data_IF_919748620635
#
_entry.id   IF_919748620635
#
_cell.length_a   1.000
_cell.length_b   1.000
_cell.length_c   1.000
_cell.angle_alpha   90.00
_cell.angle_beta   90.00
_cell.angle_gamma   90.00
#
_symmetry.space_group_name_H-M   'P 1'
#
loop_
_entity.id
_entity.type
_entity.pdbx_description
1 polymer ?
#
# COMPACT_ATOMS: atom_id res chain seq x y z
N UNK A 1 -4.05 6.75 39.75
CA UNK A 1 -3.83 5.23 39.34
C UNK A 1 -3.73 5.27 37.75
N UNK A 2 -2.45 5.15 36.89
CA UNK A 2 -2.44 5.16 35.66
C UNK A 2 -2.43 3.96 35.20
N UNK A 3 -3.48 3.25 34.99
CA UNK A 3 -3.25 1.66 34.30
C UNK A 3 -2.80 2.10 32.48
N UNK A 4 -1.20 1.58 32.68
CA UNK A 4 -0.48 1.33 31.37
C UNK A 4 -1.06 0.61 30.24
N UNK A 5 -2.24 0.24 30.28
CA UNK A 5 -2.54 -0.35 29.18
C UNK A 5 -4.07 -0.35 28.82
N UNK A 6 -4.42 0.73 29.16
CA UNK A 6 -5.77 1.32 28.45
C UNK A 6 -5.90 1.98 26.76
N UNK A 7 -6.53 1.16 26.15
CA UNK A 7 -6.64 1.74 24.56
C UNK A 7 -7.01 2.85 24.38
N UNK A 8 -5.85 3.97 23.33
CA UNK A 8 -6.11 5.27 23.41
C UNK A 8 -7.55 5.75 23.40
N UNK A 9 -8.60 4.82 23.11
CA UNK A 9 -9.78 5.10 22.64
C UNK A 9 -11.16 4.69 23.64
N UNK A 10 -10.52 4.84 25.14
CA UNK A 10 -11.31 4.22 25.98
C UNK A 10 -12.39 5.23 26.72
N UNK A 11 -11.82 6.37 26.39
CA UNK A 11 -12.88 7.44 26.39
C UNK A 11 -13.96 7.73 25.69
N UNK A 12 -14.06 7.23 24.60
CA UNK A 12 -15.07 7.13 23.79
C UNK A 12 -16.05 5.17 23.73
N UNK A 13 -15.00 4.32 24.24
CA UNK A 13 -15.68 2.85 24.08
C UNK A 13 -16.49 3.15 25.12
N UNK A 14 -15.87 4.07 26.49
CA UNK A 14 -17.00 3.65 27.48
C UNK A 14 -18.20 4.93 27.55
N UNK A 15 -18.13 6.06 26.93
CA UNK A 15 -19.38 6.68 26.36
C UNK A 15 -20.89 5.96 26.09
N UNK A 16 -21.57 6.49 27.22
CA UNK A 16 -22.81 6.24 27.17
C UNK A 16 -23.66 7.63 26.09
N UNK A 17 -24.01 7.88 24.94
CA UNK A 17 -24.73 8.52 24.61
C UNK A 17 -26.63 8.67 24.98
N UNK A 18 -26.56 10.05 25.86
CA UNK A 18 -28.43 9.61 25.99
C UNK A 18 -29.17 10.25 24.90
N UNK A 19 -28.73 11.48 24.47
CA UNK A 19 -29.30 11.96 23.60
C UNK A 19 -28.79 11.75 21.89
N UNK A 20 -29.73 11.56 21.12
CA UNK A 20 -29.66 11.54 19.67
C UNK A 20 -28.55 12.18 18.65
N UNK A 21 -28.55 13.51 19.21
CA UNK A 21 -27.16 14.92 18.96
C UNK A 21 -25.95 13.93 19.41
N UNK A 22 -26.05 13.50 20.56
CA UNK A 22 -25.05 13.21 21.38
C UNK A 22 -24.20 11.53 20.80
N UNK A 23 -25.30 10.81 20.16
CA UNK A 23 -25.08 9.22 19.00
C UNK A 23 -24.56 9.59 17.80
N UNK A 24 -24.97 10.94 17.47
CA UNK A 24 -24.58 11.31 15.85
C UNK A 24 -22.67 12.03 16.31
N UNK A 25 -22.37 12.66 17.44
CA UNK A 25 -21.08 13.04 17.48
C UNK A 25 -20.21 12.12 18.08
N UNK A 26 -21.14 11.24 18.54
CA UNK A 26 -19.89 9.85 18.77
C UNK A 26 -19.75 8.94 17.67
N UNK A 27 -20.65 8.84 16.97
CA UNK A 27 -20.53 8.04 15.58
C UNK A 27 -19.53 8.87 14.50
N UNK A 28 -19.52 10.31 14.32
CA UNK A 28 -18.37 10.72 13.24
C UNK A 28 -17.06 10.50 14.28
N UNK A 29 -16.78 11.16 16.06
CA UNK A 29 -15.83 10.76 16.13
C UNK A 29 -15.08 9.21 16.47
N UNK A 30 -16.02 8.67 16.58
CA UNK A 30 -15.71 7.10 16.30
C UNK A 30 -14.87 6.60 15.00
N UNK A 31 -15.87 7.35 13.87
CA UNK A 31 -15.83 6.49 12.56
C UNK A 31 -14.07 7.25 12.07
N UNK A 32 -13.99 8.36 12.70
CA UNK A 32 -12.35 9.60 12.73
C UNK A 32 -11.38 8.37 13.34
N UNK A 33 -11.66 8.14 14.35
CA UNK A 33 -10.30 7.65 15.02
C UNK A 33 -10.14 5.99 14.00
N UNK A 34 -11.30 5.40 14.30
CA UNK A 34 -10.92 4.34 13.51
C UNK A 34 -10.43 4.60 12.43
N UNK A 35 -10.90 4.74 11.28
CA UNK A 35 -9.91 5.90 10.35
C UNK A 35 -8.40 5.92 10.37
N UNK A 36 -8.33 6.69 11.57
CA UNK A 36 -6.69 7.07 12.22
C UNK A 36 -6.04 5.77 12.44
N UNK A 37 -7.20 4.57 13.15
CA UNK A 37 -6.44 3.12 13.59
C UNK A 37 -6.44 2.43 12.31
N UNK A 38 -6.84 2.63 11.50
CA UNK A 38 -6.94 1.92 10.38
C UNK A 38 -5.16 3.00 9.22
N UNK A 39 -5.07 3.72 9.37
CA UNK A 39 -4.01 4.15 8.96
C UNK A 39 -2.45 4.04 9.60
N UNK A 40 -2.38 3.78 10.96
CA UNK A 40 -1.90 3.37 11.44
C UNK A 40 -1.37 1.87 11.85
N UNK A 41 -2.52 0.93 11.29
CA UNK A 41 -2.55 0.04 11.31
C UNK A 41 -2.89 -0.91 12.22
N UNK A 42 -3.27 -0.37 13.77
CA UNK A 42 -3.83 -0.84 14.68
C UNK A 42 -5.23 -1.29 14.36
N UNK A 43 -5.10 -2.81 13.73
CA UNK A 43 -6.41 -3.33 13.52
C UNK A 43 -7.37 -3.70 14.94
N UNK A 44 -7.21 -3.87 15.73
CA UNK A 44 -8.10 -4.38 16.85
C UNK A 44 -9.09 -3.14 17.79
N UNK A 45 -8.21 -2.05 17.67
CA UNK A 45 -8.69 -0.41 18.28
C UNK A 45 -9.35 -0.07 16.74
N UNK A 46 -9.35 -0.04 15.67
CA UNK A 46 -10.34 -0.26 14.64
C UNK A 46 -11.51 -1.05 14.95
N UNK A 47 -11.74 -2.67 14.77
CA UNK A 47 -12.17 -3.27 15.39
C UNK A 47 -13.50 -2.35 16.45
N UNK A 48 -12.89 -2.27 17.30
CA UNK A 48 -13.51 -1.88 18.46
C UNK A 48 -14.32 -0.45 17.92
N UNK A 49 -13.68 0.10 17.92
CA UNK A 49 -14.36 1.67 17.03
C UNK A 49 -15.42 1.56 16.61
N UNK A 50 -15.18 1.04 15.08
CA UNK A 50 -16.41 0.67 14.64
C UNK A 50 -17.76 0.11 15.02
N UNK A 51 -17.32 -1.49 15.64
CA UNK A 51 -17.90 -1.75 16.17
C UNK A 51 -19.41 -1.08 17.38
N UNK A 52 -18.63 0.15 18.23
CA UNK A 52 -19.30 1.07 18.86
C UNK A 52 -19.92 2.38 18.03
N UNK A 53 -19.29 2.14 16.96
CA UNK A 53 -20.12 2.97 15.84
C UNK A 53 -21.32 2.44 15.48
N UNK A 54 -21.52 1.10 14.85
CA UNK A 54 -22.36 0.86 14.59
C UNK A 54 -23.38 0.64 15.38
N UNK A 55 -23.35 0.65 17.09
CA UNK A 55 -24.85 0.91 18.34
C UNK A 55 -24.89 2.50 18.25
N UNK A 56 -24.31 3.00 17.18
CA UNK A 56 -24.58 4.55 17.23
C UNK A 56 -25.57 5.07 16.49
N UNK A 57 -25.39 4.39 14.95
CA UNK A 57 -26.03 4.67 14.09
C UNK A 57 -27.44 3.47 14.06
N UNK A 58 -28.55 4.34 13.32
CA UNK A 58 -29.62 3.08 12.43
C UNK A 58 -29.82 3.66 10.64
N UNK A 59 -29.15 4.26 10.60
CA UNK A 59 -29.25 4.91 8.86
C UNK A 59 -28.28 3.58 8.72
N UNK A 60 -28.99 2.47 7.58
CA UNK A 60 -28.70 1.34 7.01
C UNK A 60 -27.61 1.71 5.78
N UNK A 61 -27.64 2.88 5.11
CA UNK A 61 -26.03 3.06 4.40
C UNK A 61 -25.23 3.23 5.00
N UNK A 62 -25.50 4.39 6.24
CA UNK A 62 -24.32 4.25 6.73
C UNK A 62 -23.39 3.20 7.92
N UNK A 63 -24.94 1.87 8.20
CA UNK A 63 -24.28 0.94 8.53
C UNK A 63 -23.46 -0.46 7.53
N UNK A 64 -24.07 -0.17 6.34
CA UNK A 64 -23.50 -0.66 5.20
C UNK A 64 -21.90 -0.21 5.13
N UNK A 65 -21.57 0.96 5.48
CA UNK A 65 -20.47 1.36 4.94
C UNK A 65 -19.41 1.17 6.10
N UNK A 66 -19.65 0.88 7.74
CA UNK A 66 -19.12 1.06 8.35
C UNK A 66 -18.55 -1.36 8.79
N UNK A 67 -20.04 -1.23 8.21
CA UNK A 67 -19.83 -2.80 8.21
C UNK A 67 -18.57 -3.61 7.57
N UNK A 68 -18.59 -2.99 6.13
CA UNK A 68 -17.40 -3.08 5.10
C UNK A 68 -16.31 -2.81 5.27
N UNK A 69 -16.10 -1.41 6.64
CA UNK A 69 -14.41 -1.48 7.06
C UNK A 69 -14.54 -2.34 7.92
N UNK A 70 -15.51 -2.42 8.84
CA UNK A 70 -14.74 -3.59 9.75
C UNK A 70 -14.40 -4.91 9.60
N UNK A 71 -15.07 -5.13 8.07
CA UNK A 71 -15.07 -6.84 7.50
C UNK A 71 -13.72 -6.22 6.80
N UNK A 72 -13.11 -4.89 6.48
CA UNK A 72 -11.43 -4.76 6.31
C UNK A 72 -10.39 -5.06 7.48
N UNK A 73 -10.92 -4.87 8.63
CA UNK A 73 -10.14 -4.99 10.09
C UNK A 73 -9.88 -6.13 10.47
N UNK A 74 -11.21 -6.92 10.27
CA UNK A 74 -11.04 -8.19 10.55
C UNK A 74 -10.49 -9.20 9.76
N UNK A 75 -10.33 -8.87 8.44
CA UNK A 75 -9.51 -9.82 7.70
C UNK A 75 -7.84 -9.38 7.60
N UNK A 76 -7.94 -8.33 7.66
CA UNK A 76 -6.43 -7.77 8.08
C UNK A 76 -5.72 -8.60 9.47
N UNK A 77 -6.75 -8.85 10.31
CA UNK A 77 -6.01 -9.60 11.82
C UNK A 77 -6.76 -11.23 11.63
N UNK A 78 -6.38 -11.58 9.93
CA UNK A 78 -6.71 -13.11 9.86
C UNK A 78 -8.34 -13.72 10.29
N UNK A 79 -9.12 -12.80 10.77
CA UNK A 79 -10.48 -13.62 11.23
C UNK A 79 -10.96 -13.33 10.16
N UNK A 80 -11.62 -14.26 9.09
CA UNK A 80 -12.23 -14.46 8.14
C UNK A 80 -13.40 -15.06 7.76
N UNK A 81 -13.84 -15.65 8.97
CA UNK A 81 -14.91 -16.11 9.34
C UNK A 81 -15.97 -14.54 9.57
N UNK A 82 -15.42 -13.91 10.54
CA UNK A 82 -16.15 -12.52 11.19
C UNK A 82 -15.91 -11.75 9.85
N UNK A 83 -14.83 -11.44 9.37
CA UNK A 83 -14.80 -10.77 8.23
C UNK A 83 -16.09 -10.95 6.93
N UNK A 84 -16.02 -12.38 6.55
CA UNK A 84 -17.52 -12.60 5.87
C UNK A 84 -18.84 -11.96 6.82
N UNK A 85 -19.20 -12.87 7.87
CA UNK A 85 -20.34 -12.22 8.52
C UNK A 85 -20.33 -10.62 8.39
N UNK A 86 -19.55 -9.35 8.83
CA UNK A 86 -19.64 -8.49 8.56
C UNK A 86 -19.94 -7.79 7.40
N UNK A 87 -19.34 -8.06 6.02
CA UNK A 87 -19.18 -7.91 4.80
C UNK A 87 -20.72 -8.50 3.92
N UNK A 88 -21.34 -9.68 4.75
CA UNK A 88 -22.54 -9.85 4.22
C UNK A 88 -23.50 -8.62 4.78
N UNK A 89 -23.28 -8.36 5.91
CA UNK A 89 -24.45 -7.61 6.36
C UNK A 89 -24.24 -6.38 5.91
N UNK A 90 -23.29 -5.95 5.13
CA UNK A 90 -22.87 -4.95 4.31
C UNK A 90 -23.56 -4.53 3.18
N UNK A 91 -24.06 -5.56 2.45
CA UNK A 91 -24.05 -5.83 1.02
C UNK A 91 -25.58 -6.24 1.64
N UNK A 92 -26.26 -6.72 2.77
CA UNK A 92 -27.49 -6.60 2.76
C UNK A 92 -28.04 -5.92 3.23
N UNK A 93 -27.49 -4.54 3.63
CA UNK A 93 -28.06 -3.48 3.73
C UNK A 93 -27.75 -2.54 2.82
N UNK A 94 -26.82 -2.52 2.00
CA UNK A 94 -27.02 -1.99 0.81
C UNK A 94 -26.33 -2.62 -0.24
N UNK A 95 -26.67 -2.99 -1.34
CA UNK A 95 -26.81 -3.53 -2.22
C UNK A 95 -26.25 -2.82 -3.32
N UNK A 96 -26.06 -1.62 -3.13
CA UNK A 96 -25.16 -0.47 -4.19
C UNK A 96 -23.86 -0.72 -4.00
N UNK A 97 -23.76 -0.61 -2.85
CA UNK A 97 -22.22 -0.64 -2.38
C UNK A 97 -21.30 -1.50 -2.93
N UNK A 98 -20.57 -0.89 -4.05
CA UNK A 98 -19.18 -1.71 -4.98
C UNK A 98 -18.52 -2.50 -3.71
N UNK A 99 -17.77 -1.26 -3.20
CA UNK A 99 -16.91 -1.98 -1.81
C UNK A 99 -17.14 -3.04 -1.16
N UNK A 100 -18.56 -3.02 -0.75
CA UNK A 100 -19.19 -4.11 0.19
C UNK A 100 -18.95 -4.97 -0.33
N UNK A 101 -19.35 -5.16 -1.26
CA UNK A 101 -19.00 -6.39 -2.39
C UNK A 101 -17.71 -7.49 -2.40
N UNK A 102 -16.74 -5.86 -3.00
CA UNK A 102 -15.75 -6.31 -3.01
C UNK A 102 -14.91 -6.84 -1.45
N UNK A 103 -15.68 -6.49 -0.47
CA UNK A 103 -14.98 -7.24 0.85
C UNK A 103 -15.64 -8.72 0.90
N UNK A 104 -17.06 -8.79 0.26
CA UNK A 104 -17.45 -9.94 0.88
C UNK A 104 -16.59 -11.37 -0.25
N UNK A 105 -16.50 -10.68 -1.50
CA UNK A 105 -15.59 -11.50 -2.22
C UNK A 105 -13.86 -11.94 -1.36
N UNK A 106 -13.56 -10.84 -1.18
CA UNK A 106 -12.25 -10.95 -0.33
C UNK A 106 -12.32 -12.10 0.76
N UNK A 107 -13.44 -12.26 1.78
CA UNK A 107 -13.51 -12.77 2.72
C UNK A 107 -13.91 -14.03 2.19
N UNK A 108 -14.75 -14.34 1.27
CA UNK A 108 -14.98 -15.75 0.83
C UNK A 108 -14.05 -16.82 0.16
N UNK A 109 -12.85 -15.98 -0.50
CA UNK A 109 -11.75 -16.03 -0.99
C UNK A 109 -11.04 -16.87 0.46
N UNK A 110 -11.02 -16.43 1.45
CA UNK A 110 -9.77 -16.31 2.30
C UNK A 110 -10.58 -17.45 3.10
N UNK A 111 -12.09 -17.66 3.64
CA UNK A 111 -12.68 -18.72 3.89
C UNK A 111 -12.43 -19.67 2.90
N UNK A 112 -11.98 -20.17 2.01
CA UNK A 112 -11.56 -21.08 0.59
C UNK A 112 -13.31 -21.23 0.05
N UNK A 113 -14.11 -20.44 -0.13
CA UNK A 113 -15.16 -20.35 -0.88
C UNK A 113 -14.81 -19.68 -2.39
N UNK A 114 -13.65 -20.06 -2.70
CA UNK A 114 -13.63 -19.66 -3.69
C UNK A 114 -14.58 -19.23 -5.12
N UNK A 115 -15.18 -20.06 -5.09
CA UNK A 115 -16.72 -20.77 -6.41
C UNK A 115 -17.59 -19.21 -6.17
N UNK A 116 -18.26 -19.25 -4.81
CA UNK A 116 -19.02 -17.67 -4.48
C UNK A 116 -18.69 -16.54 -4.64
N UNK A 117 -17.29 -16.40 -4.60
CA UNK A 117 -16.28 -15.63 -4.51
C UNK A 117 -16.09 -14.73 -6.24
N UNK A 118 -16.26 -15.39 -6.78
CA UNK A 118 -16.47 -15.33 -8.25
C UNK A 118 -17.68 -14.51 -8.76
N UNK A 119 -19.06 -14.89 -8.13
CA UNK A 119 -20.23 -14.66 -8.89
C UNK A 119 -20.39 -13.57 -8.17
N UNK A 120 -19.81 -13.12 -6.75
CA UNK A 120 -19.92 -12.34 -5.54
C UNK A 120 -19.29 -10.79 -6.51
N UNK A 121 -17.64 -10.96 -6.69
CA UNK A 121 -17.12 -10.24 -7.83
C UNK A 121 -17.33 -9.70 -9.36
N UNK A 122 -18.38 -10.72 -9.73
CA UNK A 122 -19.12 -10.44 -11.47
C UNK A 122 -19.94 -9.55 -10.80
N UNK A 123 -20.88 -9.82 -9.63
CA UNK A 123 -21.87 -8.79 -8.94
C UNK A 123 -21.55 -7.05 -8.81
N UNK A 124 -19.88 -6.97 -8.20
CA UNK A 124 -19.43 -5.80 -7.78
C UNK A 124 -19.11 -5.24 -9.31
N UNK A 125 -18.34 -5.87 -10.11
CA UNK A 125 -18.16 -5.27 -11.50
C UNK A 125 -18.93 -4.75 -12.24
N UNK A 126 -20.66 -5.98 -12.17
CA UNK A 126 -21.69 -5.35 -12.88
C UNK A 126 -22.26 -3.60 -12.19
N UNK A 127 -21.93 -3.55 -11.15
CA UNK A 127 -21.92 -2.16 -10.28
C UNK A 127 -20.70 -1.17 -10.92
N UNK A 128 -19.59 -1.49 -11.23
CA UNK A 128 -19.07 -0.45 -11.71
C UNK A 128 -18.05 -0.74 -12.28
N UNK A 129 -17.94 -1.02 -13.87
CA UNK A 129 -17.58 -1.84 -14.83
C UNK A 129 -16.15 -1.32 -15.35
N UNK A 130 -16.07 -0.14 -14.71
CA UNK A 130 -14.59 0.61 -14.92
C UNK A 130 -13.54 0.17 -13.89
N UNK A 131 -13.57 -0.50 -12.56
CA UNK A 131 -12.99 -0.35 -12.01
C UNK A 131 -11.86 -1.96 -11.88
N UNK A 132 -10.69 -1.52 -12.51
CA UNK A 132 -9.66 -1.86 -12.47
C UNK A 132 -9.02 -3.17 -11.87
N UNK A 133 -9.42 -2.16 -10.68
CA UNK A 133 -8.57 -2.85 -9.37
C UNK A 133 -9.74 -4.47 -8.80
N UNK A 134 -11.20 -4.14 -9.32
CA UNK A 134 -12.12 -5.40 -9.34
C UNK A 134 -12.20 -6.73 -9.88
N UNK A 135 -11.48 -5.63 -11.51
CA UNK A 135 -11.10 -7.02 -12.87
C UNK A 135 -9.84 -7.42 -12.39
N UNK A 136 -9.10 -7.45 -11.94
CA UNK A 136 -7.79 -8.10 -11.25
C UNK A 136 -7.88 -8.69 -10.02
N UNK A 137 -8.70 -8.46 -9.20
CA UNK A 137 -8.85 -9.31 -8.75
C UNK A 137 -9.88 -10.21 -8.38
N UNK A 138 -10.91 -10.33 -9.62
CA UNK A 138 -11.38 -11.78 -10.14
C UNK A 138 -10.63 -12.29 -11.14
N UNK A 139 -9.71 -11.89 -11.86
CA UNK A 139 -9.21 -13.02 -13.07
C UNK A 139 -8.48 -13.42 -11.45
N UNK A 140 -7.78 -12.80 -10.92
CA UNK A 140 -6.90 -13.46 -9.46
C UNK A 140 -7.80 -14.83 -8.60
N UNK A 141 -8.87 -14.83 -8.65
CA UNK A 141 -9.61 -15.40 -7.62
C UNK A 141 -10.27 -16.32 -9.04
N UNK A 142 -10.53 -16.31 -10.23
CA UNK A 142 -10.74 -17.18 -11.17
C UNK A 142 -9.80 -17.81 -11.20
N UNK A 143 -8.75 -17.62 -11.36
CA UNK A 143 -7.24 -18.21 -11.63
C UNK A 143 -7.02 -19.20 -10.74
N UNK A 144 -7.15 -18.64 -9.52
CA UNK A 144 -7.07 -19.74 -7.95
C UNK A 144 -8.33 -20.81 -8.14
N UNK A 145 -9.51 -20.53 -8.66
CA UNK A 145 -10.67 -21.49 -8.27
C UNK A 145 -10.11 -22.30 -9.67
N UNK A 146 -9.63 -22.62 -10.65
CA UNK A 146 -9.28 -23.21 -11.71
C UNK A 146 -7.96 -23.87 -11.58
N UNK A 147 -7.28 -23.57 -11.19
CA UNK A 147 -5.90 -24.09 -10.32
C UNK A 147 -6.07 -25.20 -9.18
N UNK A 148 -7.35 -24.83 -7.94
CA UNK A 148 -7.69 -25.69 -7.15
C UNK A 148 -8.65 -27.65 -7.86
N UNK A 149 -7.80 -28.55 -7.57
CA UNK A 149 -8.41 -29.58 -7.85
C UNK A 149 -10.63 -29.39 -7.48
N UNK A 150 -11.03 -29.48 -8.24
CA UNK A 150 -12.01 -29.79 -7.97
C UNK A 150 -12.57 -31.54 -8.08
N UNK A 151 -13.36 -31.50 -6.54
CA UNK A 151 -14.14 -32.50 -6.67
C UNK A 151 -14.63 -33.59 -7.64
N UNK A 152 -14.42 -34.47 -8.25
CA UNK A 152 -15.14 -34.73 -8.89
C UNK A 152 -17.04 -34.72 -9.01
N UNK A 153 -17.18 -34.00 -10.04
CA UNK A 153 -18.71 -34.00 -10.07
C UNK A 153 -19.89 -33.23 -9.17
N UNK A 154 -20.27 -32.69 -9.86
CA UNK A 154 -22.27 -33.38 -10.68
C UNK A 154 -22.21 -32.20 -11.92
N UNK A 155 -22.16 -33.05 -13.04
CA UNK A 155 -22.99 -32.35 -14.36
C UNK A 155 -24.14 -33.24 -14.45
N UNK A 156 -25.20 -32.20 -14.89
CA UNK A 156 -26.63 -32.73 -14.91
C UNK A 156 -27.43 -32.69 -13.55
N UNK A 157 -28.43 -32.30 -13.49
CA UNK A 157 -29.72 -31.19 -14.38
C UNK A 157 -30.68 -30.66 -14.25
N UNK A 158 -31.57 -29.73 -15.24
CA UNK A 158 -32.35 -28.98 -15.41
C UNK A 158 -33.27 -29.38 -14.29
N UNK A 159 -33.77 -28.33 -13.71
CA UNK A 159 -35.11 -27.67 -12.85
C UNK A 159 -36.19 -28.04 -13.81
N UNK A 160 -37.60 -28.58 -13.97
CA UNK A 160 -38.61 -28.38 -13.48
C UNK A 160 -39.53 -29.95 -13.12
N UNK A 161 -40.21 -30.75 -12.46
CA UNK A 161 -41.76 -30.57 -12.47
C UNK A 161 -42.35 -31.53 -11.44
N UNK A 162 -43.16 -31.10 -10.35
CA UNK A 162 -43.72 -31.70 -9.31
C UNK A 162 -43.89 -33.46 -9.29
N UNK A 163 -44.28 -34.13 -8.47
CA UNK A 163 -45.82 -34.77 -7.97
C UNK A 163 -44.96 -35.29 -6.51
N UNK A 164 -45.36 -35.48 -5.40
CA UNK A 164 -46.16 -36.44 -4.04
C UNK A 164 -45.66 -37.60 -3.91
N UNK A 165 -45.67 -37.61 -2.90
CA UNK A 165 -46.14 -39.21 -1.91
C UNK A 165 -45.29 -40.36 -1.54
N UNK A 166 -45.33 -39.80 -0.03
CA UNK A 166 -45.49 -41.01 0.98
C UNK A 166 -44.54 -42.19 0.91
N UNK A 167 -43.82 -41.83 2.40
CA UNK A 167 -43.54 -43.12 3.82
C UNK A 167 -42.22 -44.58 3.03
N UNK A 168 -41.92 -45.06 4.00
CA UNK A 168 -41.44 -46.03 5.32
C UNK A 168 -40.09 -46.15 5.16
N UNK A 169 -40.07 -46.16 6.28
CA UNK A 169 -39.29 -46.68 7.61
C UNK A 169 -38.01 -47.66 7.52
N UNK A 170 -37.40 -47.66 8.45
CA UNK A 170 -36.10 -48.57 8.84
C UNK A 170 -35.04 -48.95 7.64
N UNK A 171 -34.13 -49.25 8.59
CA UNK A 171 -33.35 -49.91 9.36
C UNK A 171 -31.52 -49.73 9.18
N UNK A 172 -31.25 -49.40 10.28
CA UNK A 172 -30.14 -49.75 10.84
C UNK A 172 -28.88 -50.68 10.09
N UNK A 173 -27.58 -50.34 9.94
CA UNK A 173 -26.09 -51.18 10.17
C UNK A 173 -25.05 -50.32 9.56
N UNK A 174 -24.44 -50.32 11.11
CA UNK A 174 -23.10 -50.01 11.08
C UNK A 174 -21.71 -51.23 9.99
N UNK A 175 -20.96 -51.19 10.17
CA UNK A 175 -19.12 -51.53 9.39
C UNK A 175 -18.73 -50.61 8.59
N UNK A 176 -17.39 -49.84 9.04
CA UNK A 176 -15.61 -50.04 8.99
C UNK A 176 -15.72 -51.07 8.09
N UNK A 177 -14.94 -50.64 6.83
CA UNK A 177 -13.79 -51.64 5.98
C UNK A 177 -12.56 -50.32 5.77
N UNK A 178 -11.76 -50.22 6.41
CA UNK A 178 -10.11 -49.37 6.02
C UNK A 178 -10.11 -50.00 4.89
N UNK A 179 -9.21 -49.52 3.79
CA UNK A 179 -8.91 -50.34 2.70
C UNK A 179 -6.65 -49.45 2.37
N UNK A 180 -6.31 -50.61 3.58
CA UNK A 180 -4.70 -50.23 3.50
C UNK A 180 -4.77 -50.59 1.95
N UNK A 181 -4.11 -49.42 1.24
CA UNK A 181 -2.60 -49.88 0.07
C UNK A 181 -1.41 -50.42 1.02
N UNK A 182 -1.10 -51.71 0.29
CA UNK A 182 0.41 -51.80 1.10
C UNK A 182 1.40 -51.26 -0.50
N UNK A 183 2.64 -50.58 -0.39
CA UNK A 183 3.61 -50.66 -1.05
C UNK A 183 4.57 -51.40 -0.62
N UNK A 184 4.67 -52.58 -1.48
CA UNK A 184 6.14 -53.14 -0.79
C UNK A 184 7.76 -52.74 -1.00
N UNK A 185 8.27 -52.76 0.20
CA UNK A 185 9.59 -52.73 0.51
C UNK A 185 10.15 -53.99 0.79
N UNK A 186 11.28 -54.04 0.45
CA UNK A 186 12.43 -55.27 0.97
C UNK A 186 13.03 -54.59 1.90
N UNK A 187 13.25 -55.04 3.00
CA UNK A 187 14.11 -54.79 3.86
C UNK A 187 15.56 -55.12 3.60
N UNK A 188 16.37 -54.25 3.17
CA UNK A 188 18.09 -53.80 3.41
C UNK A 188 18.25 -53.51 5.09
N UNK A 189 18.98 -54.64 5.42
CA UNK A 189 19.94 -55.03 6.28
C UNK A 189 20.56 -53.72 7.00
N UNK A 190 20.88 -53.03 7.91
CA UNK A 190 21.49 -52.32 8.66
C UNK A 190 22.92 -52.87 9.46
N UNK A 191 23.81 -52.17 8.73
CA UNK A 191 25.12 -52.96 9.66
C UNK A 191 25.40 -51.79 10.67
N UNK A 192 25.33 -52.49 11.81
CA UNK A 192 25.29 -51.79 13.27
C UNK A 192 26.71 -52.25 13.45
N UNK A 193 27.28 -51.24 14.77
CA UNK A 193 28.64 -51.83 14.80
C UNK A 193 28.68 -52.62 15.96
N UNK A 194 29.40 -53.23 16.83
CA UNK A 194 29.53 -53.90 18.78
C UNK A 194 28.96 -53.09 19.47
N UNK A 195 28.99 -51.50 19.24
CA UNK A 195 28.82 -50.70 20.25
C UNK A 195 27.25 -49.55 20.02
N UNK A 196 26.46 -50.79 18.74
CA UNK A 196 25.37 -49.92 18.41
C UNK A 196 25.61 -48.69 18.09
N UNK A 197 26.34 -48.20 17.14
CA UNK A 197 26.46 -46.88 16.44
C UNK A 197 26.24 -46.84 15.18
N UNK A 198 25.62 -46.07 14.03
CA UNK A 198 24.86 -46.16 12.84
C UNK A 198 26.50 -45.79 12.25
N UNK A 199 26.67 -46.71 11.25
CA UNK A 199 27.69 -46.51 10.25
C UNK A 199 27.43 -45.63 9.02
N UNK A 200 27.73 -44.32 8.80
CA UNK A 200 27.71 -43.50 7.88
C UNK A 200 27.07 -44.22 5.99
N UNK A 201 26.00 -44.40 6.70
CA UNK A 201 25.47 -44.58 5.02
C UNK A 201 25.51 -43.22 4.04
N UNK A 202 26.09 -42.96 2.94
CA UNK A 202 26.66 -42.31 1.60
C UNK A 202 25.05 -41.81 1.28
N UNK A 203 24.30 -42.03 1.62
CA UNK A 203 22.55 -41.85 0.44
C UNK A 203 21.38 -40.53 1.96
N UNK A 204 22.28 -39.94 2.00
CA UNK A 204 21.31 -38.84 2.65
C UNK A 204 20.22 -38.36 1.17
N UNK A 205 19.17 -38.51 1.46
CA UNK A 205 17.71 -38.15 0.56
C UNK A 205 17.91 -37.26 -0.04
N UNK A 206 18.67 -35.88 -1.02
CA UNK A 206 18.56 -34.80 -1.08
C UNK A 206 19.64 -34.17 -1.66
N UNK A 207 20.79 -35.05 -2.19
CA UNK A 207 22.24 -34.67 -2.19
C UNK A 207 22.77 -35.52 -3.43
N UNK A 208 23.34 -35.13 -4.38
CA UNK A 208 23.83 -36.23 -5.55
C UNK A 208 25.35 -35.68 -5.54
N UNK A 209 26.29 -36.85 -6.03
CA UNK A 209 27.28 -36.50 -6.38
C UNK A 209 28.09 -36.46 -7.53
N UNK A 210 28.79 -35.20 -7.86
CA UNK A 210 29.18 -34.71 -9.24
C UNK A 210 30.18 -34.37 -9.37
N UNK A 211 31.29 -35.34 -10.03
CA UNK A 211 32.95 -35.23 -10.32
C UNK A 211 33.08 -35.20 -8.46
N UNK A 212 33.58 -36.14 -7.84
CA UNK A 212 33.31 -36.37 -6.32
C UNK A 212 33.04 -35.29 -5.49
N UNK A 213 32.42 -34.24 -5.79
CA UNK A 213 31.73 -33.24 -4.74
C UNK A 213 29.97 -33.31 -4.79
N UNK A 214 29.86 -33.17 -3.11
CA UNK A 214 28.92 -33.37 -2.73
C UNK A 214 27.52 -32.55 -3.04
N UNK A 215 26.84 -32.21 -4.53
CA UNK A 215 26.22 -30.91 -4.55
C UNK A 215 24.35 -31.30 -4.56
N UNK A 216 23.65 -30.05 -3.94
CA UNK A 216 22.54 -30.14 -3.51
C UNK A 216 21.75 -30.68 -5.06
N UNK A 217 19.91 -31.23 -5.31
CA UNK A 217 19.08 -31.26 -5.86
C UNK A 217 19.25 -30.17 -7.24
N UNK A 218 19.29 -29.19 -6.61
CA UNK A 218 19.02 -27.45 -6.95
C UNK A 218 20.29 -27.16 -7.78
N UNK A 219 21.34 -27.62 -7.64
CA UNK A 219 22.65 -26.71 -8.19
C UNK A 219 22.59 -27.40 -10.39
N UNK A 220 22.48 -26.31 -10.78
CA UNK A 220 22.26 -26.26 -12.43
C UNK A 220 23.99 -26.19 -12.68
N UNK A 221 24.89 -26.83 -13.25
CA UNK A 221 26.19 -26.38 -13.56
C UNK A 221 26.34 -25.98 -15.00
N UNK A 222 26.47 -24.49 -15.18
CA UNK A 222 26.17 -24.07 -16.49
C UNK A 222 27.40 -25.10 -17.47
N UNK A 223 26.59 -25.26 -18.65
CA UNK A 223 27.15 -25.82 -19.66
C UNK A 223 28.64 -25.60 -20.00
N UNK A 224 29.77 -25.82 -20.77
CA UNK A 224 31.00 -25.15 -20.72
C UNK A 224 31.07 -24.34 -21.93
N UNK A 225 29.69 -24.20 -22.99
CA UNK A 225 29.10 -23.04 -23.79
C UNK A 225 28.50 -22.11 -23.11
N UNK A 226 28.05 -22.15 -21.86
CA UNK A 226 27.31 -20.89 -21.12
C UNK A 226 28.29 -20.97 -20.75
N UNK A 227 29.34 -21.20 -20.37
CA UNK A 227 30.64 -20.55 -19.51
C UNK A 227 31.54 -20.01 -20.42
N UNK A 228 31.62 -20.13 -21.49
CA UNK A 228 32.71 -19.77 -22.45
C UNK A 228 31.59 -18.29 -23.02
N UNK A 229 30.31 -18.55 -23.17
CA UNK A 229 29.44 -16.95 -23.30
C UNK A 229 29.94 -15.80 -22.36
N UNK A 230 29.74 -16.14 -20.51
CA UNK A 230 29.70 -15.84 -19.79
C UNK A 230 31.14 -14.88 -20.13
N UNK A 231 32.27 -15.42 -20.63
CA UNK A 231 33.99 -14.37 -20.60
C UNK A 231 33.79 -13.91 -19.08
N UNK A 232 35.23 -12.95 -19.32
CA UNK A 232 35.29 -12.79 -17.81
C UNK A 232 34.88 -11.51 -17.45
N UNK A 233 34.00 -11.24 -16.66
CA UNK A 233 32.99 -10.25 -16.48
C UNK A 233 34.02 -9.51 -15.03
N UNK A 234 35.20 -9.29 -15.05
CA UNK A 234 36.30 -8.75 -14.22
C UNK A 234 36.09 -7.60 -14.63
N UNK A 235 35.90 -6.36 -13.91
CA UNK A 235 35.69 -4.94 -14.26
C UNK A 235 37.16 -4.50 -14.87
N UNK A 236 37.60 -3.84 -15.95
CA UNK A 236 38.63 -3.48 -16.29
C UNK A 236 39.00 -1.80 -15.96
N UNK A 237 39.88 -1.83 -15.41
CA UNK A 237 40.03 -0.52 -15.28
C UNK A 237 40.72 0.83 -15.72
N UNK A 238 40.10 1.52 -16.44
CA UNK A 238 39.95 2.67 -17.33
C UNK A 238 41.29 3.64 -16.73
N UNK A 239 42.32 3.75 -17.90
CA UNK A 239 43.56 4.58 -18.17
C UNK A 239 42.49 5.88 -18.32
N UNK A 240 43.13 6.79 -17.78
CA UNK A 240 43.00 8.37 -17.68
C UNK A 240 43.43 8.76 -18.83
N UNK A 241 42.95 8.76 -19.70
CA UNK A 241 43.66 10.44 -20.89
C UNK A 241 42.95 11.35 -20.77
N UNK A 242 43.53 12.26 -20.81
CA UNK A 242 42.95 13.83 -20.61
C UNK A 242 41.78 14.48 -21.67
N UNK A 243 40.76 14.71 -20.84
CA UNK A 243 39.61 15.38 -21.27
C UNK A 243 39.91 16.22 -22.28
N UNK A 244 39.69 16.48 -23.24
CA UNK A 244 39.23 17.57 -24.55
C UNK A 244 38.30 17.16 -24.49
N UNK A 245 37.52 18.78 -24.50
CA UNK A 245 35.76 19.07 -24.15
C UNK A 245 35.18 19.04 -25.97
N UNK A 246 34.38 17.87 -26.17
CA UNK A 246 33.65 18.19 -27.38
C UNK A 246 32.39 17.67 -27.15
N UNK A 247 31.55 18.94 -27.11
CA UNK A 247 30.02 18.46 -27.09
C UNK A 247 29.60 18.20 -28.18
N UNK A 248 28.42 17.23 -27.97
CA UNK A 248 27.55 17.04 -28.98
C UNK A 248 26.10 16.55 -28.68
N UNK A 249 25.11 17.01 -28.57
CA UNK A 249 23.75 16.27 -28.02
C UNK A 249 23.92 14.70 -28.52
N UNK A 250 23.72 14.18 -28.34
CA UNK A 250 22.81 12.92 -28.60
C UNK A 250 22.69 12.18 -26.79
N UNK A 251 21.13 12.09 -25.99
CA UNK A 251 20.87 12.19 -24.97
C UNK A 251 21.10 10.38 -25.35
N UNK A 252 21.54 9.69 -24.71
CA UNK A 252 21.65 8.40 -24.02
C UNK A 252 20.84 7.32 -23.88
N UNK A 253 19.92 7.28 -24.84
CA UNK A 253 18.93 6.28 -25.05
C UNK A 253 19.41 5.07 -24.56
N UNK A 254 19.50 4.35 -23.53
CA UNK A 254 20.42 2.87 -22.75
C UNK A 254 19.02 2.33 -23.56
N UNK A 255 19.16 1.00 -24.72
CA UNK A 255 18.61 -0.41 -24.63
C UNK A 255 17.46 -0.77 -24.21
N UNK A 256 17.70 0.08 -22.64
CA UNK A 256 16.30 -0.42 -22.16
C UNK A 256 14.82 0.45 -22.87
N UNK A 257 15.14 1.20 -23.47
CA UNK A 257 13.77 2.49 -23.52
C UNK A 257 13.27 1.81 -24.71
N UNK A 258 13.70 0.55 -25.98
CA UNK A 258 13.13 -0.17 -26.59
C UNK A 258 11.87 -0.76 -26.21
N UNK A 259 11.69 -1.12 -25.31
CA UNK A 259 10.42 -1.92 -24.54
C UNK A 259 9.01 -0.86 -23.93
N UNK A 260 9.08 0.34 -24.42
CA UNK A 260 7.98 0.49 -24.00
C UNK A 260 7.50 0.76 -22.56
N UNK A 261 8.63 0.59 -21.76
CA UNK A 261 8.26 0.39 -20.10
C UNK A 261 8.51 1.60 -18.66
N UNK A 262 9.16 2.26 -19.55
CA UNK A 262 9.45 3.70 -18.93
C UNK A 262 9.60 4.74 -19.70
N UNK A 263 9.17 5.67 -19.29
CA UNK A 263 9.78 7.13 -19.57
C UNK A 263 9.72 8.10 -18.81
N UNK A 264 11.11 8.35 -17.91
CA UNK A 264 11.06 9.27 -17.68
C UNK A 264 11.62 10.30 -18.08
N UNK A 265 11.15 11.43 -17.86
CA UNK A 265 11.65 12.33 -18.42
C UNK A 265 12.34 13.80 -17.37
N UNK A 266 13.54 14.01 -17.10
CA UNK A 266 14.09 14.79 -16.37
C UNK A 266 13.85 16.05 -16.50
N UNK A 267 13.17 17.05 -15.72
CA UNK A 267 12.50 18.70 -15.76
C UNK A 267 13.05 19.61 -14.58
N UNK A 268 14.21 19.21 -14.27
CA UNK A 268 15.07 19.59 -12.75
C UNK A 268 14.86 20.91 -13.34
N UNK A 269 16.19 21.15 -14.18
CA UNK A 269 15.85 22.59 -14.40
C UNK A 269 15.16 23.75 -14.57
N UNK A 270 13.99 23.06 -15.64
CA UNK A 270 13.16 23.92 -15.40
C UNK A 270 11.99 24.07 -13.80
N UNK A 271 11.96 22.83 -13.52
CA UNK A 271 11.26 22.68 -12.20
C UNK A 271 11.87 23.54 -10.81
N UNK A 272 13.31 23.71 -10.98
CA UNK A 272 14.55 24.41 -9.97
C UNK A 272 13.96 26.52 -10.97
N UNK A 273 14.11 26.40 -11.57
CA UNK A 273 14.09 27.93 -12.06
C UNK A 273 12.60 28.49 -12.08
N UNK A 274 11.97 27.66 -12.31
CA UNK A 274 9.90 28.38 -12.22
C UNK A 274 10.10 28.18 -10.55
N UNK A 275 10.77 27.54 -9.68
CA UNK A 275 9.63 27.53 -8.10
C UNK A 275 11.26 28.46 -7.64
N UNK A 276 12.31 28.84 -7.62
CA UNK A 276 12.93 30.00 -7.67
C UNK A 276 12.21 31.21 -7.97
N UNK A 277 11.42 32.03 -9.14
CA UNK A 277 11.16 32.94 -9.63
C UNK A 277 9.72 32.88 -8.85
N UNK A 278 8.97 31.53 -8.40
CA UNK A 278 7.63 32.19 -7.59
C UNK A 278 8.38 32.79 -6.18
N UNK A 279 9.11 31.78 -5.52
CA UNK A 279 8.92 32.14 -4.59
C UNK A 279 9.86 33.48 -4.16
N UNK A 280 10.67 34.59 -5.31
CA UNK A 280 10.95 36.04 -5.40
C UNK A 280 10.15 36.68 -4.91
N UNK A 281 9.31 35.92 -5.85
CA UNK A 281 8.03 37.15 -6.36
C UNK A 281 6.93 36.74 -4.84
N UNK A 282 7.10 36.33 -3.78
CA UNK A 282 6.47 36.36 -3.11
C UNK A 282 6.31 37.47 -1.81
N UNK A 283 5.85 37.94 -1.45
CA UNK A 283 5.10 39.07 -0.50
C UNK A 283 4.10 38.89 0.18
N UNK A 284 3.83 39.81 1.33
CA UNK A 284 3.28 39.83 2.40
C UNK A 284 3.09 41.10 2.83
N UNK A 285 1.72 41.30 3.09
CA UNK A 285 1.68 42.91 3.57
C UNK A 285 1.15 42.90 5.25
N UNK A 286 2.12 43.46 5.60
CA UNK A 286 1.69 43.55 7.45
C UNK A 286 1.15 45.35 7.69
N UNK A 287 0.33 45.63 8.57
CA UNK A 287 0.46 46.99 8.76
C UNK A 287 1.67 47.84 9.31
N UNK A 288 2.21 47.39 9.43
CA UNK A 288 3.90 47.67 9.58
C UNK A 288 4.54 47.55 8.48
N UNK A 289 4.51 47.25 7.43
CA UNK A 289 5.48 47.17 6.82
C UNK A 289 4.83 45.66 5.28
N UNK A 290 5.94 45.90 4.21
CA UNK A 290 5.61 44.90 3.26
C UNK A 290 6.82 43.90 3.69
N UNK A 291 6.36 42.34 4.11
CA UNK A 291 7.48 41.48 4.09
C UNK A 291 7.71 40.84 2.84
N UNK A 292 8.84 41.07 2.54
CA UNK A 292 9.57 40.21 0.88
C UNK A 292 10.50 39.62 0.99
N UNK A 293 10.40 38.74 0.11
CA UNK A 293 11.82 37.47 -0.50
C UNK A 293 12.47 38.04 -1.01
N UNK A 294 14.01 38.11 -0.89
CA UNK A 294 15.34 39.24 -0.99
C UNK A 294 16.06 38.20 -1.88
N UNK A 295 16.45 36.70 -1.58
CA UNK A 295 16.61 35.92 -2.55
C UNK A 295 16.41 34.24 -2.15
N UNK A 296 15.74 33.40 -2.81
CA UNK A 296 15.62 31.84 -2.82
C UNK A 296 16.66 30.87 -3.65
N UNK A 297 17.31 29.95 -2.93
CA UNK A 297 17.92 28.99 -3.56
C UNK A 297 17.23 27.96 -3.69
N UNK A 298 16.96 27.10 -4.17
CA UNK A 298 16.32 25.86 -4.58
C UNK A 298 17.33 24.67 -4.91
N UNK A 299 17.31 23.97 -4.36
CA UNK A 299 18.57 22.32 -5.10
C UNK A 299 17.16 21.59 -4.98
N UNK A 300 17.59 20.45 -5.64
CA UNK A 300 16.93 19.34 -5.48
C UNK A 300 16.70 19.02 -6.95
N UNK A 301 15.71 17.54 -7.37
CA UNK A 301 15.52 17.09 -8.63
C UNK A 301 14.01 17.66 -9.04
N UNK A 302 13.62 17.09 -9.98
CA UNK A 302 12.08 16.99 -11.27
C UNK A 302 12.49 16.22 -11.89
N UNK A 303 11.38 15.25 -11.84
CA UNK A 303 10.85 13.66 -13.47
C UNK A 303 9.67 13.93 -13.36
N UNK A 304 9.35 13.23 -14.43
CA UNK A 304 8.23 13.30 -15.19
C UNK A 304 8.26 11.90 -15.45
N UNK A 305 7.32 10.77 -15.02
CA UNK A 305 7.31 9.60 -15.24
C UNK A 305 5.91 8.99 -15.63
N UNK A 306 5.83 8.14 -17.16
CA UNK A 306 4.64 7.80 -17.38
C UNK A 306 4.44 6.53 -17.25
N UNK A 307 4.19 6.20 -16.34
CA UNK A 307 3.86 4.23 -15.71
C UNK A 307 2.48 3.92 -16.05
N UNK A 308 2.05 3.05 -17.07
CA UNK A 308 0.83 2.27 -17.25
C UNK A 308 0.35 3.46 -18.18
N UNK A 309 0.33 4.37 -19.01
CA UNK A 309 -0.59 5.50 -19.50
C UNK A 309 -1.00 6.45 -17.93
N UNK A 310 -0.42 6.71 -16.97
CA UNK A 310 -0.72 7.64 -15.78
C UNK A 310 0.38 8.50 -16.13
N UNK A 311 0.68 9.55 -15.73
CA UNK A 311 1.79 10.70 -15.63
C UNK A 311 1.62 10.78 -14.21
N UNK A 312 3.20 10.57 -13.77
CA UNK A 312 3.42 10.49 -12.43
C UNK A 312 4.46 11.42 -12.44
N UNK A 313 4.34 12.70 -11.49
CA UNK A 313 5.64 14.22 -11.10
C UNK A 313 6.04 13.07 -9.87
N UNK A 314 7.64 13.66 -10.07
CA UNK A 314 8.65 13.20 -8.73
C UNK A 314 9.58 14.47 -8.80
N UNK A 315 9.33 15.17 -7.32
CA UNK A 315 10.08 16.13 -6.84
C UNK A 315 10.76 15.96 -6.25
N UNK A 316 12.09 16.66 -5.45
CA UNK A 316 12.38 16.50 -3.71
C UNK A 316 13.49 17.70 -4.08
N UNK A 317 12.93 18.69 -3.09
CA UNK A 317 13.27 20.07 -3.13
C UNK A 317 13.68 20.37 -1.74
N UNK A 318 14.84 21.11 -1.72
CA UNK A 318 15.34 21.96 -0.34
C UNK A 318 15.60 23.40 -1.04
N UNK A 319 14.62 23.98 -0.39
CA UNK A 319 14.48 25.34 -0.44
C UNK A 319 15.29 26.21 0.76
N UNK A 320 16.07 27.46 0.43
CA UNK A 320 16.46 28.22 1.15
C UNK A 320 15.90 29.80 0.87
N UNK A 321 14.95 30.54 1.64
CA UNK A 321 14.65 31.89 1.57
C UNK A 321 15.55 33.05 2.34
N UNK A 322 16.09 34.03 1.64
CA UNK A 322 16.23 34.65 2.37
C UNK A 322 14.75 36.27 2.15
N UNK A 323 14.40 36.64 3.78
CA UNK A 323 13.75 37.33 3.88
C UNK A 323 13.53 38.50 4.17
N UNK A 324 12.81 40.26 4.18
CA UNK A 324 13.08 41.10 4.59
C UNK A 324 11.93 41.66 5.25
N UNK A 325 11.97 41.85 6.29
CA UNK A 325 10.90 43.05 6.90
C UNK A 325 11.13 43.77 8.17
N UNK A 326 10.61 44.77 7.87
CA UNK A 326 11.14 46.35 8.74
C UNK A 326 12.56 46.23 8.35
N UNK A 327 12.93 46.55 9.62
CA UNK A 327 14.50 46.93 9.95
C UNK A 327 15.14 45.24 9.66
N UNK A 328 14.63 44.24 9.76
CA UNK A 328 15.10 42.75 10.62
C UNK A 328 15.27 41.77 8.77
N UNK A 329 16.39 41.20 8.94
CA UNK A 329 16.86 40.55 7.47
C UNK A 329 16.61 38.76 8.27
N UNK A 330 16.82 37.68 8.04
CA UNK A 330 16.99 36.65 8.37
C UNK A 330 16.64 35.92 6.69
N UNK A 331 16.88 34.56 7.33
CA UNK A 331 16.62 33.57 6.32
C UNK A 331 15.85 32.47 7.21
N UNK A 332 14.80 31.60 5.99
CA UNK A 332 13.87 30.28 6.18
C UNK A 332 14.40 29.20 5.26
N UNK A 333 14.24 28.25 5.58
CA UNK A 333 14.47 27.10 5.05
C UNK A 333 13.16 25.58 5.14
N UNK A 334 12.63 25.48 4.23
CA UNK A 334 12.48 24.13 3.97
C UNK A 334 12.92 23.02 3.36
N UNK A 335 13.11 22.31 3.98
CA UNK A 335 14.63 20.98 3.56
C UNK A 335 13.88 19.91 2.58
N UNK A 336 12.68 19.23 3.53
CA UNK A 336 12.02 18.71 2.55
C UNK A 336 10.63 18.92 1.83
N UNK A 337 10.58 19.66 0.77
CA UNK A 337 9.51 19.65 -0.24
C UNK A 337 9.28 19.04 -1.56
N UNK A 338 8.74 17.62 -1.42
CA UNK A 338 8.30 16.21 -1.96
C UNK A 338 7.05 16.25 -2.25
N UNK A 339 6.93 15.49 -3.48
CA UNK A 339 5.68 14.79 -3.94
C UNK A 339 4.62 13.84 -3.21
N UNK A 340 4.91 13.76 -1.29
CA UNK A 340 4.44 13.40 -0.50
C UNK A 340 3.51 14.10 0.27
N UNK A 341 3.80 15.33 0.26
CA UNK A 341 2.77 16.67 0.82
C UNK A 341 1.74 16.77 0.24
N UNK A 342 0.54 16.94 0.75
CA UNK A 342 -0.17 16.94 -0.15
C UNK A 342 -0.48 18.89 -0.09
N UNK A 343 -1.16 19.54 -1.40
CA UNK A 343 -1.55 20.42 -1.69
C UNK A 343 -2.36 21.05 -0.32
N UNK A 344 -1.96 22.24 0.66
CA UNK A 344 -2.83 22.90 1.30
C UNK A 344 -1.90 22.03 2.67
N UNK A 345 -1.19 20.80 2.67
CA UNK A 345 -0.66 20.66 4.26
C UNK A 345 0.33 21.46 4.11
N UNK A 346 0.70 21.82 5.35
CA UNK A 346 2.10 22.93 5.90
C UNK A 346 3.07 21.81 5.48
N UNK A 347 4.42 22.76 5.07
CA UNK A 347 5.62 22.20 4.76
C UNK A 347 6.40 22.63 5.63
N UNK A 348 7.15 21.39 6.51
CA UNK A 348 8.26 21.76 7.55
C UNK A 348 9.15 22.84 7.15
N UNK A 349 9.08 24.08 7.98
CA UNK A 349 9.79 25.23 8.19
C UNK A 349 10.35 25.26 9.13
N UNK A 350 11.85 25.07 8.89
CA UNK A 350 12.94 25.45 10.23
C UNK A 350 14.20 26.47 9.62
N UNK A 351 15.18 26.57 10.64
CA UNK A 351 16.37 27.32 10.02
C UNK A 351 16.04 28.98 10.18
N UNK A 352 14.86 28.95 10.45
CA UNK A 352 14.27 30.91 10.92
C UNK A 352 15.41 31.32 11.91
N UNK A 353 15.95 31.68 11.21
CA UNK A 353 16.95 33.43 11.50
C UNK A 353 16.77 34.92 11.17
N UNK A 354 17.14 35.32 12.72
CA UNK A 354 16.96 36.96 12.22
C UNK A 354 18.32 37.59 12.29
N UNK A 355 18.92 37.95 10.97
CA UNK A 355 20.38 38.03 11.00
C UNK A 355 20.62 39.80 11.76
N UNK A 356 19.78 40.49 11.27
CA UNK A 356 19.72 41.82 11.67
C UNK A 356 18.32 42.51 12.17
N UNK A 357 18.22 43.28 13.34
CA UNK A 357 17.14 43.97 13.45
C UNK A 357 16.91 43.76 15.02
N UNK A 358 16.23 44.75 16.12
CA UNK A 358 15.57 45.18 16.75
C UNK A 358 14.56 44.47 17.22
N UNK A 359 13.36 43.94 16.47
CA UNK A 359 11.96 43.91 16.57
C UNK A 359 11.85 42.43 16.48
N UNK A 360 12.20 41.28 17.24
CA UNK A 360 12.59 39.81 16.75
C UNK A 360 10.95 39.02 17.26
N UNK A 361 10.24 39.59 18.29
CA UNK A 361 8.55 38.98 18.28
C UNK A 361 8.37 39.37 17.36
N UNK A 362 7.75 40.72 16.76
CA UNK A 362 6.80 41.22 15.76
C UNK A 362 7.07 40.21 14.46
N UNK A 363 8.45 40.10 14.26
CA UNK A 363 9.35 39.15 12.91
C UNK A 363 8.94 37.75 13.09
N UNK A 364 8.89 37.14 14.29
CA UNK A 364 8.80 35.93 14.22
C UNK A 364 7.17 35.52 14.69
N UNK A 365 5.97 36.24 14.63
CA UNK A 365 4.94 35.98 14.28
C UNK A 365 4.35 35.95 13.28
N UNK A 366 5.25 37.44 12.31
CA UNK A 366 4.69 37.54 10.51
C UNK A 366 5.31 36.98 10.35
N UNK A 367 6.53 36.33 10.31
CA UNK A 367 7.54 35.80 9.57
C UNK A 367 7.24 34.34 9.23
N UNK A 368 6.93 33.52 10.59
CA UNK A 368 7.55 32.39 10.86
C UNK A 368 6.45 31.60 11.28
N UNK A 369 5.81 32.17 12.28
CA UNK A 369 4.55 31.70 12.62
C UNK A 369 3.41 31.49 11.79
N UNK A 370 3.20 32.79 10.82
CA UNK A 370 2.72 33.02 9.69
C UNK A 370 2.86 34.00 9.17
N UNK A 371 2.06 34.76 8.30
CA UNK A 371 2.05 35.64 7.40
C UNK A 371 3.03 35.40 6.22
N UNK A 372 4.50 35.48 6.00
CA UNK A 372 5.19 35.43 5.12
C UNK A 372 5.50 33.97 4.56
N UNK A 373 5.29 33.55 6.22
CA UNK A 373 5.70 32.02 5.63
C UNK A 373 4.75 31.01 5.56
N UNK A 374 3.21 31.30 5.62
CA UNK A 374 1.87 31.18 5.07
C UNK A 374 2.09 31.36 3.67
N UNK A 375 2.44 32.58 2.69
CA UNK A 375 2.52 33.32 1.69
C UNK A 375 3.48 32.11 0.67
N UNK A 376 4.39 31.46 1.01
CA UNK A 376 5.67 30.77 1.00
C UNK A 376 4.88 29.39 0.96
N UNK A 377 4.15 28.94 1.81
CA UNK A 377 3.26 27.71 1.24
C UNK A 377 2.68 27.57 0.29
N UNK A 378 1.40 28.83 0.16
CA UNK A 378 0.78 29.16 -1.20
C UNK A 378 1.47 29.39 -2.23
N UNK A 379 2.84 30.43 -2.71
CA UNK A 379 3.89 30.11 -3.51
C UNK A 379 4.14 28.09 -4.56
N UNK A 380 4.46 27.64 -3.34
CA UNK A 380 5.04 26.21 -3.40
C UNK A 380 3.87 25.51 -3.92
N UNK A 381 2.86 25.85 -3.08
CA UNK A 381 1.54 24.88 -3.44
C UNK A 381 0.88 25.38 -5.35
N UNK A 382 1.00 26.34 -5.60
CA UNK A 382 0.54 27.49 -6.49
C UNK A 382 1.55 26.88 -7.79
N UNK A 383 2.69 26.59 -7.70
CA UNK A 383 3.63 26.19 -8.18
C UNK A 383 3.69 24.36 -8.03
N UNK A 384 3.35 23.93 -7.59
CA UNK A 384 2.50 22.26 -7.40
C UNK A 384 2.15 22.26 -8.26
N UNK A 385 0.56 22.90 -8.20
CA UNK A 385 -0.30 23.06 -9.71
C UNK A 385 0.01 23.21 -11.27
N UNK A 386 1.26 24.58 -10.93
CA UNK A 386 1.31 24.78 -12.46
C UNK A 386 2.11 23.59 -12.99
N UNK A 387 3.16 22.82 -12.14
CA UNK A 387 3.82 21.66 -12.67
C UNK A 387 3.00 20.43 -13.08
N UNK A 388 1.68 20.21 -12.38
CA UNK A 388 0.65 19.48 -12.87
C UNK A 388 0.15 19.54 -14.09
N UNK A 389 -0.21 21.20 -14.51
CA UNK A 389 -0.79 21.39 -15.63
C UNK A 389 -0.05 21.84 -16.58
N UNK A 390 1.31 21.86 -16.44
CA UNK A 390 2.38 21.91 -17.51
C UNK A 390 2.77 20.59 -17.96
N UNK A 391 2.66 19.51 -17.70
CA UNK A 391 3.36 17.77 -17.53
C UNK A 391 2.31 17.12 -17.06
#
# INVERSE_FOLDING_TARGET
MNQPFASAHQDILDAKPQDEAAKARLLEECKDRAKRAIQAQVWPDAIALYKKALGCTSDANQQSILHSNLSLAQGKMNRWEDALHSAQSAVELDATYVKGWWRLGQAQVSVGKGGDAVDTLQKALSLDPTNKALIKELEKVRKQASEAPQPLASTTTKSVTKTTTTTTSYTKSSSNVSSTASSTSEPMEVDVDEEGNFTKSDHVKGYKIVNGKKTSYFHNELSEDAKKLIGDIAPQKLETVPVEETSTKEAGKSAWNKAGTWEEKDVSAWGQESLQESLQATTFQHAEGLATVTSATVSGHASVATVRGKKRLIYEWSIVVHWSFMDCTGKLEFPDVDGTCMVGEPYDATGFTVSTGTRTSLVEDNVYRGGLRNALHDSIDNWVRLFQEKY
#
